data_IF_282971454468
#
_entry.id   IF_282971454468
#
_cell.length_a   1.000
_cell.length_b   1.000
_cell.length_c   1.000
_cell.angle_alpha   90.00
_cell.angle_beta   90.00
_cell.angle_gamma   90.00
#
_symmetry.space_group_name_H-M   'P 1'
#
loop_
_entity.id
_entity.type
_entity.pdbx_description
1 polymer ?
#
# COMPACT_ATOMS: atom_id res chain seq x y z
N UNK A 1 -16.40 -12.34 -4.85
CA UNK A 1 -17.78 -12.14 -5.00
C UNK A 1 -17.85 -12.34 -6.91
N UNK A 2 -17.66 -11.49 -7.61
CA UNK A 2 -17.55 -11.63 -8.91
C UNK A 2 -17.32 -12.50 -9.75
N UNK A 3 -16.10 -13.26 -9.13
CA UNK A 3 -16.20 -14.92 -9.72
C UNK A 3 -17.15 -15.53 -9.65
N UNK A 4 -17.58 -15.48 -7.94
CA UNK A 4 -18.55 -16.55 -7.51
C UNK A 4 -19.88 -16.28 -8.37
N UNK A 5 -20.32 -14.99 -8.85
CA UNK A 5 -21.49 -14.61 -9.41
C UNK A 5 -21.20 -14.32 -10.55
N UNK A 6 -20.40 -15.03 -11.19
CA UNK A 6 -20.10 -15.32 -13.09
C UNK A 6 -19.88 -14.17 -13.59
N UNK A 7 -20.11 -12.47 -12.98
CA UNK A 7 -20.38 -11.17 -13.71
C UNK A 7 -18.76 -10.68 -13.86
N UNK A 8 -17.86 -11.54 -13.44
CA UNK A 8 -15.93 -11.65 -14.50
C UNK A 8 -16.63 -12.25 -15.53
N UNK A 9 -17.15 -12.53 -16.19
CA UNK A 9 -17.50 -13.07 -17.61
C UNK A 9 -18.11 -12.06 -18.60
N UNK A 10 -18.99 -11.42 -17.90
CA UNK A 10 -19.59 -9.95 -18.83
C UNK A 10 -18.69 -9.05 -18.85
N UNK A 11 -18.08 -9.02 -17.50
CA UNK A 11 -16.51 -7.80 -17.56
C UNK A 11 -15.95 -7.52 -18.40
N UNK A 12 -15.38 -9.44 -18.26
CA UNK A 12 -14.21 -9.58 -19.30
C UNK A 12 -14.27 -9.70 -21.09
N UNK A 13 -15.69 -9.65 -21.27
CA UNK A 13 -16.02 -9.55 -22.53
C UNK A 13 -16.25 -8.20 -23.14
N UNK A 14 -16.69 -7.13 -22.14
CA UNK A 14 -17.48 -5.68 -22.37
C UNK A 14 -16.06 -4.78 -22.10
N UNK A 15 -14.37 -5.31 -21.22
CA UNK A 15 -13.79 -4.11 -21.47
C UNK A 15 -12.39 -5.21 -21.00
N UNK A 16 -11.20 -4.59 -21.47
CA UNK A 16 -9.89 -4.65 -21.92
C UNK A 16 -9.69 -5.06 -20.52
N UNK A 17 -9.09 -6.79 -20.15
CA UNK A 17 -8.75 -7.13 -18.37
C UNK A 17 -7.73 -5.83 -18.04
N UNK A 18 -6.86 -5.18 -18.41
CA UNK A 18 -5.72 -4.55 -17.86
C UNK A 18 -6.83 -2.68 -17.30
N UNK A 19 -7.55 -2.27 -17.86
CA UNK A 19 -8.31 -1.78 -17.63
C UNK A 19 -9.65 -1.84 -16.50
N UNK A 20 -9.78 -2.95 -16.36
CA UNK A 20 -10.55 -3.86 -15.17
C UNK A 20 -9.67 -3.81 -13.88
N UNK A 21 -8.26 -4.08 -13.95
CA UNK A 21 -7.37 -4.26 -13.07
C UNK A 21 -6.89 -2.86 -12.48
N UNK A 22 -6.83 -1.85 -13.25
CA UNK A 22 -6.34 -0.24 -13.17
C UNK A 22 -7.47 0.31 -12.65
N UNK A 23 -8.99 0.43 -13.14
CA UNK A 23 -10.03 0.45 -12.75
C UNK A 23 -10.03 0.28 -11.04
N UNK A 24 -10.30 -0.74 -11.13
CA UNK A 24 -10.12 -1.64 -9.50
C UNK A 24 -9.25 -0.50 -8.59
N UNK A 25 -7.72 -0.57 -8.89
CA UNK A 25 -7.09 -0.25 -7.83
C UNK A 25 -7.50 1.20 -7.82
N UNK A 26 -7.54 1.76 -8.71
CA UNK A 26 -8.08 3.56 -8.31
C UNK A 26 -9.28 3.84 -7.43
N UNK A 27 -10.43 2.41 -7.72
CA UNK A 27 -11.91 2.69 -7.15
C UNK A 27 -10.88 2.25 -5.61
N UNK A 28 -10.03 1.27 -5.56
CA UNK A 28 -10.11 1.17 -4.14
C UNK A 28 -8.97 2.31 -3.36
N UNK A 29 -7.86 2.74 -4.19
CA UNK A 29 -7.09 3.95 -3.45
C UNK A 29 -8.35 4.93 -3.18
N UNK A 30 -8.65 5.47 -3.86
CA UNK A 30 -9.66 6.47 -4.26
C UNK A 30 -10.94 5.89 -2.53
N UNK A 31 -11.46 5.11 -2.62
CA UNK A 31 -11.75 4.53 -1.30
C UNK A 31 -11.01 5.01 -0.09
N UNK A 32 -10.26 4.28 0.16
CA UNK A 32 -8.98 4.17 0.97
C UNK A 32 -8.99 6.11 1.04
N UNK A 33 -8.28 6.94 0.20
CA UNK A 33 -8.44 8.50 0.41
C UNK A 33 -9.20 8.93 1.08
N UNK A 34 -10.54 9.02 0.15
CA UNK A 34 -11.74 9.11 1.09
C UNK A 34 -11.99 9.04 2.03
N UNK A 35 -11.70 7.92 2.84
CA UNK A 35 -11.55 7.06 4.40
C UNK A 35 -10.64 8.08 5.17
N UNK A 36 -9.31 8.03 4.71
CA UNK A 36 -8.58 8.57 5.40
C UNK A 36 -8.85 10.28 6.05
N UNK A 37 -9.73 11.07 4.33
CA UNK A 37 -9.40 12.24 4.60
C UNK A 37 -10.80 12.36 5.29
N UNK A 38 -11.99 11.77 5.48
CA UNK A 38 -12.89 11.57 6.79
C UNK A 38 -12.13 11.46 8.08
N UNK A 39 -11.62 10.19 8.42
CA UNK A 39 -11.08 10.22 10.26
C UNK A 39 -10.14 11.73 10.33
N UNK A 40 -9.53 11.83 9.54
CA UNK A 40 -8.58 13.16 9.45
C UNK A 40 -9.35 14.36 10.09
N UNK A 41 -10.78 14.68 8.83
CA UNK A 41 -11.31 15.41 9.08
C UNK A 41 -12.61 15.87 10.58
N UNK A 42 -12.65 14.04 10.76
CA UNK A 42 -13.18 13.99 12.17
C UNK A 42 -11.74 14.09 13.40
N UNK A 43 -11.35 14.12 13.20
CA UNK A 43 -10.52 14.63 14.06
C UNK A 43 -9.94 15.87 14.34
N UNK A 44 -9.94 16.71 13.29
CA UNK A 44 -9.86 17.78 13.42
C UNK A 44 -10.73 18.49 13.54
N UNK A 45 -11.69 18.24 13.76
CA UNK A 45 -13.33 18.87 14.34
C UNK A 45 -13.32 18.71 15.34
N UNK A 46 -13.06 17.46 15.92
CA UNK A 46 -13.40 16.64 17.24
C UNK A 46 -12.36 17.77 18.00
N UNK A 47 -11.37 17.77 17.74
CA UNK A 47 -9.94 18.58 18.40
C UNK A 47 -10.80 20.21 18.43
N UNK A 48 -11.01 20.90 17.53
CA UNK A 48 -11.97 21.92 17.45
C UNK A 48 -12.54 22.36 18.31
N UNK A 49 -13.83 21.59 18.74
CA UNK A 49 -14.92 21.55 19.58
C UNK A 49 -14.65 21.00 20.79
N UNK A 50 -13.31 20.53 21.17
CA UNK A 50 -13.36 20.08 22.48
C UNK A 50 -11.31 20.66 23.21
N UNK A 51 -10.74 21.79 21.91
CA UNK A 51 -9.65 22.48 22.66
C UNK A 51 -9.48 22.83 23.93
N UNK A 52 -10.77 22.94 24.42
CA UNK A 52 -10.39 24.01 26.06
C UNK A 52 -10.54 23.04 27.30
N UNK A 53 -11.19 21.96 26.66
CA UNK A 53 -11.49 20.91 27.68
C UNK A 53 -9.98 19.66 27.50
N UNK A 54 -9.05 19.59 26.55
CA UNK A 54 -7.67 19.47 26.37
C UNK A 54 -6.68 20.13 26.71
N UNK A 55 -7.22 21.08 27.48
CA UNK A 55 -6.27 22.27 27.84
C UNK A 55 -4.52 22.61 26.87
N UNK A 56 -5.14 22.53 25.38
CA UNK A 56 -4.02 22.71 24.17
C UNK A 56 -2.84 21.69 24.10
N UNK A 57 -3.29 20.23 24.43
CA UNK A 57 -2.10 19.20 24.61
C UNK A 57 -2.15 19.19 22.78
N UNK A 58 -3.11 19.20 21.94
CA UNK A 58 -2.84 18.73 20.31
C UNK A 58 -2.15 20.23 20.02
N UNK A 59 -2.52 21.54 20.06
CA UNK A 59 -1.80 22.45 19.09
C UNK A 59 0.13 22.17 19.19
N UNK A 60 0.59 21.73 20.15
CA UNK A 60 2.02 21.43 19.75
C UNK A 60 2.26 19.90 19.39
N UNK A 61 1.09 19.25 18.83
CA UNK A 61 1.16 17.67 17.87
C UNK A 61 0.48 18.07 16.94
N UNK A 62 -0.01 19.25 16.31
CA UNK A 62 -0.40 19.79 15.23
C UNK A 62 0.45 20.70 14.74
N UNK A 63 1.59 20.98 15.31
CA UNK A 63 2.63 22.43 14.47
C UNK A 63 3.52 20.91 14.00
N UNK A 64 3.57 20.53 13.12
CA UNK A 64 4.32 19.37 12.13
C UNK A 64 4.67 20.12 11.17
N UNK A 65 5.55 19.94 10.93
CA UNK A 65 6.83 20.32 10.27
C UNK A 65 6.20 20.66 8.46
N UNK A 66 6.39 20.91 7.63
CA UNK A 66 6.01 20.84 6.42
C UNK A 66 6.84 19.71 5.47
N UNK A 67 7.83 19.50 5.73
CA UNK A 67 8.57 18.52 5.26
C UNK A 67 8.36 17.19 5.61
N UNK A 68 7.68 17.05 7.00
CA UNK A 68 7.47 15.67 7.54
C UNK A 68 5.64 15.61 6.68
N UNK A 69 5.24 16.56 6.35
CA UNK A 69 3.55 16.31 6.06
C UNK A 69 3.93 15.96 4.75
N UNK A 70 4.17 16.70 3.78
CA UNK A 70 4.91 16.46 2.82
C UNK A 70 5.58 15.04 2.66
N UNK A 71 6.50 14.73 3.01
CA UNK A 71 6.98 13.17 2.75
C UNK A 71 5.70 12.11 3.28
N UNK A 72 4.86 12.51 4.38
CA UNK A 72 3.74 11.85 4.43
C UNK A 72 3.13 11.21 3.46
N UNK A 73 2.70 12.40 3.25
CA UNK A 73 1.83 12.65 1.56
C UNK A 73 2.23 11.84 0.31
N UNK A 74 3.35 11.99 0.31
CA UNK A 74 4.26 11.52 -0.79
C UNK A 74 4.33 9.88 -0.95
N UNK A 75 4.95 9.27 0.63
CA UNK A 75 5.19 8.27 0.36
C UNK A 75 4.57 7.85 1.10
N UNK A 76 2.99 7.94 1.84
CA UNK A 76 2.01 7.58 1.89
C UNK A 76 0.92 7.15 0.81
N UNK A 77 0.95 7.72 -0.07
CA UNK A 77 0.19 7.70 -1.58
C UNK A 77 0.66 6.55 -2.26
N UNK A 78 2.53 6.68 -2.22
CA UNK A 78 3.34 5.96 -3.06
C UNK A 78 3.10 4.51 -2.37
N UNK A 79 3.21 4.24 -1.31
CA UNK A 79 3.12 3.22 -0.05
C UNK A 79 1.68 2.45 -0.40
N UNK A 80 0.62 3.26 -0.25
CA UNK A 80 -0.56 2.87 -0.44
C UNK A 80 -1.06 2.35 -2.05
N UNK A 81 -0.73 2.81 -2.86
CA UNK A 81 0.02 2.59 -4.54
C UNK A 81 0.29 1.38 -4.42
N UNK A 82 1.18 0.95 -4.03
CA UNK A 82 2.30 -0.25 -3.86
C UNK A 82 1.41 -1.65 -3.46
N UNK A 83 0.63 -1.38 -2.69
CA UNK A 83 0.15 -2.47 -1.48
C UNK A 83 -1.13 -2.40 -2.11
N UNK A 84 -2.37 -1.82 -2.72
CA UNK A 84 -3.74 -1.57 -3.17
C UNK A 84 -3.05 -2.68 -4.88
N UNK A 85 -1.75 -2.63 -5.41
CA UNK A 85 -1.46 -3.39 -6.67
C UNK A 85 -1.04 -4.65 -6.05
N UNK A 86 -0.18 -4.84 -5.17
CA UNK A 86 -0.40 -6.70 -4.82
C UNK A 86 -1.10 -7.07 -4.40
N UNK A 87 -2.33 -6.22 -3.61
CA UNK A 87 -3.66 -7.08 -3.03
C UNK A 87 -4.54 -7.12 -4.26
N UNK A 88 -4.45 -5.90 -5.17
CA UNK A 88 -5.92 -6.60 -6.43
C UNK A 88 -5.17 -7.81 -7.06
N UNK A 89 -3.66 -7.94 -6.83
CA UNK A 89 -2.65 -9.27 -8.02
C UNK A 89 -3.26 -10.63 -7.31
N UNK A 90 -3.62 -10.59 -5.68
CA UNK A 90 -3.27 -12.08 -5.08
C UNK A 90 -5.05 -11.48 -5.51
N UNK A 91 -6.27 -11.11 -4.73
CA UNK A 91 -7.29 -11.02 -5.26
C UNK A 91 -7.58 -11.58 -6.57
N UNK A 92 -7.28 -11.55 -7.57
CA UNK A 92 -7.31 -12.60 -9.33
C UNK A 92 -6.79 -13.76 -9.14
N UNK A 93 -6.23 -14.03 -8.38
CA UNK A 93 -5.64 -15.53 -7.70
C UNK A 93 -6.58 -16.40 -6.99
N UNK A 94 -7.37 -15.59 -6.53
CA UNK A 94 -8.30 -16.47 -5.64
C UNK A 94 -9.92 -16.68 -5.88
N UNK A 95 -9.83 -18.13 -6.04
CA UNK A 95 -11.52 -18.19 -6.23
C UNK A 95 -12.83 -18.20 -5.43
N UNK A 96 -12.21 -18.52 -4.30
CA UNK A 96 -13.22 -18.47 -2.91
C UNK A 96 -12.50 -17.28 -1.96
N UNK A 97 -13.83 -16.36 -1.27
CA UNK A 97 -13.82 -15.76 -0.38
C UNK A 97 -13.03 -16.07 0.97
N UNK A 98 -12.98 -17.20 1.19
CA UNK A 98 -11.96 -17.94 2.15
C UNK A 98 -10.44 -18.24 1.77
N UNK A 99 -10.42 -18.03 0.64
CA UNK A 99 -8.89 -18.75 0.34
C UNK A 99 -8.44 -16.89 0.07
N UNK A 100 -8.44 -15.67 0.42
CA UNK A 100 -8.36 -14.44 0.06
C UNK A 100 -7.54 -14.53 1.42
N UNK A 101 -8.21 -14.77 2.54
CA UNK A 101 -7.39 -14.76 4.16
C UNK A 101 -6.21 -15.41 4.17
N UNK A 102 -5.87 -16.22 3.53
CA UNK A 102 -4.74 -17.42 2.98
C UNK A 102 -3.54 -16.99 2.38
N UNK A 103 -4.30 -16.18 1.58
CA UNK A 103 -3.15 -15.55 0.32
C UNK A 103 -3.10 -14.30 0.76
N UNK A 104 -3.63 -13.80 1.30
CA UNK A 104 -3.46 -12.05 1.61
C UNK A 104 -2.62 -12.42 3.26
N UNK A 105 -2.87 -12.97 3.63
CA UNK A 105 -2.16 -13.49 5.20
C UNK A 105 -0.62 -13.65 4.93
N UNK A 106 0.00 -14.18 4.52
CA UNK A 106 1.46 -14.42 3.93
C UNK A 106 2.04 -12.83 3.55
N UNK A 107 0.95 -12.16 2.92
CA UNK A 107 1.66 -10.80 2.97
C UNK A 107 1.97 -10.32 3.64
N UNK A 108 0.88 -9.79 4.82
CA UNK A 108 0.36 -9.53 5.84
C UNK A 108 1.37 -9.58 7.07
N UNK A 109 1.85 -10.88 7.39
CA UNK A 109 2.72 -11.60 8.18
C UNK A 109 4.43 -10.49 7.65
N UNK A 110 4.43 -10.69 6.33
CA UNK A 110 5.68 -9.63 6.04
C UNK A 110 5.75 -8.68 6.11
N UNK A 111 4.72 -7.85 6.36
CA UNK A 111 4.67 -6.41 6.55
C UNK A 111 4.73 -6.48 7.84
N UNK A 112 3.74 -7.09 8.65
CA UNK A 112 3.66 -7.29 10.21
C UNK A 112 5.11 -7.79 10.96
N UNK A 113 6.14 -8.03 10.27
CA UNK A 113 7.50 -8.55 10.62
C UNK A 113 8.29 -6.95 10.27
N UNK A 114 7.95 -6.15 8.93
CA UNK A 114 8.97 -5.33 8.86
C UNK A 114 8.84 -4.22 9.60
N UNK A 115 7.35 -3.71 9.90
CA UNK A 115 6.62 -3.20 10.62
C UNK A 115 7.09 -3.01 12.46
N UNK A 116 7.06 -4.34 12.74
CA UNK A 116 7.63 -4.69 14.23
C UNK A 116 9.18 -3.97 14.24
N UNK A 117 9.70 -4.64 13.30
CA UNK A 117 11.60 -4.17 13.21
C UNK A 117 11.49 -2.38 13.23
N UNK A 118 10.99 -1.90 11.99
CA UNK A 118 10.80 -0.82 12.26
C UNK A 118 10.77 0.42 13.30
N UNK A 119 9.47 -0.17 14.75
CA UNK A 119 8.57 0.19 15.72
C UNK A 119 10.42 0.00 16.51
N UNK A 120 11.13 -1.04 16.66
CA UNK A 120 12.16 -1.44 17.13
C UNK A 120 13.04 -0.50 16.94
N UNK A 121 13.24 0.68 16.06
CA UNK A 121 14.51 1.12 15.76
C UNK A 121 14.25 2.73 15.67
N UNK A 122 12.37 3.22 16.65
CA UNK A 122 12.20 4.46 16.23
C UNK A 122 13.42 5.35 17.75
N UNK A 123 14.19 4.65 18.32
CA UNK A 123 14.78 5.53 19.33
C UNK A 123 16.43 5.32 18.42
N UNK A 124 16.50 4.80 16.81
CA UNK A 124 17.85 5.16 16.16
C UNK A 124 17.13 5.19 15.05
N UNK A 125 16.32 6.12 14.80
CA UNK A 125 16.32 6.35 12.99
C UNK A 125 17.34 6.67 12.74
N UNK A 126 18.55 6.84 12.46
CA UNK A 126 19.50 7.27 11.76
C UNK A 126 20.70 5.71 11.73
N UNK A 127 20.33 4.86 12.26
CA UNK A 127 20.87 3.34 12.21
C UNK A 127 20.77 2.59 11.14
N UNK A 128 22.01 1.60 11.12
CA UNK A 128 21.78 1.44 9.51
C UNK A 128 20.52 0.50 8.83
N UNK A 129 19.43 -0.31 9.94
CA UNK A 129 18.64 -0.55 9.84
C UNK A 129 17.22 -0.34 9.30
N UNK A 130 17.20 1.10 9.67
CA UNK A 130 16.49 2.03 9.55
C UNK A 130 16.80 2.43 8.14
N UNK A 131 18.05 2.69 7.80
CA UNK A 131 18.30 3.70 6.41
C UNK A 131 17.96 2.57 6.04
N UNK A 132 18.09 1.07 5.69
CA UNK A 132 17.64 -0.18 4.72
C UNK A 132 16.66 -0.04 4.73
N UNK A 133 15.61 -0.27 5.62
CA UNK A 133 13.98 -0.21 5.61
C UNK A 133 14.00 1.17 4.81
N UNK A 134 14.33 1.96 4.93
CA UNK A 134 13.90 3.51 4.40
C UNK A 134 13.84 3.27 2.86
N UNK A 135 14.75 2.52 2.32
CA UNK A 135 15.14 2.29 0.87
C UNK A 135 14.06 0.78 0.12
N UNK A 136 13.88 0.01 1.32
CA UNK A 136 12.84 -0.62 0.88
C UNK A 136 11.85 -0.83 0.07
N UNK A 137 10.64 -1.22 -0.36
CA UNK A 137 9.52 -0.63 -0.79
C UNK A 137 8.60 -0.96 -0.33
N UNK A 138 8.29 -2.18 0.57
CA UNK A 138 7.86 -2.47 1.38
C UNK A 138 7.69 -1.93 2.65
N UNK A 139 8.96 -0.83 2.82
CA UNK A 139 8.64 -0.42 4.18
C UNK A 139 8.54 1.08 4.46
N UNK A 140 9.42 1.47 3.15
CA UNK A 140 9.64 2.65 2.75
C UNK A 140 8.74 3.91 3.36
N UNK A 141 7.63 3.57 3.08
CA UNK A 141 6.74 4.66 3.64
C UNK A 141 6.25 5.02 4.59
N UNK A 142 6.91 4.07 5.58
CA UNK A 142 6.58 4.29 7.53
C UNK A 142 7.68 4.53 7.34
N UNK A 143 8.91 4.13 7.45
CA UNK A 143 10.59 4.18 7.48
C UNK A 143 11.03 5.36 6.72
N UNK A 144 10.81 5.80 5.96
CA UNK A 144 11.38 7.22 5.72
C UNK A 144 10.56 8.25 6.33
N UNK A 145 9.29 8.34 6.37
CA UNK A 145 8.62 9.07 7.42
C UNK A 145 8.98 9.13 8.63
N UNK A 146 9.20 8.00 9.16
CA UNK A 146 9.98 7.99 10.68
C UNK A 146 11.13 8.54 10.85
N UNK A 147 11.90 8.58 9.98
CA UNK A 147 13.65 9.11 9.85
C UNK A 147 13.50 10.11 9.64
N UNK A 148 12.54 11.10 8.53
CA UNK A 148 12.23 12.30 8.44
C UNK A 148 11.95 13.33 10.19
N UNK A 149 10.72 12.54 10.49
CA UNK A 149 10.14 13.07 11.69
C UNK A 149 10.87 13.24 12.78
N UNK A 150 11.88 12.31 13.30
CA UNK A 150 12.65 11.76 14.25
C UNK A 150 14.16 12.06 13.90
N UNK A 151 14.44 12.00 13.03
CA UNK A 151 16.04 12.09 12.84
C UNK A 151 16.77 13.61 11.94
N UNK A 152 17.62 12.87 10.94
CA UNK A 152 18.53 13.16 10.29
C UNK A 152 18.67 13.03 8.61
N UNK A 153 17.53 13.42 7.77
CA UNK A 153 17.67 12.84 6.54
C UNK A 153 18.09 13.91 5.54
N UNK A 154 18.82 13.44 4.34
CA UNK A 154 18.84 14.59 3.48
C UNK A 154 18.04 14.92 2.46
N UNK A 155 17.30 15.73 1.28
CA UNK A 155 16.72 15.61 0.26
C UNK A 155 17.10 14.65 -0.52
N UNK A 156 18.50 14.57 -0.97
CA UNK A 156 18.89 13.29 -1.36
C UNK A 156 18.36 11.75 -1.88
N UNK A 157 18.84 11.49 -0.11
CA UNK A 157 18.24 9.81 0.64
C UNK A 157 16.29 10.07 0.21
N UNK A 158 15.82 10.87 0.52
CA UNK A 158 14.59 11.20 0.49
C UNK A 158 14.04 11.15 -1.05
N UNK A 159 14.96 11.86 -1.92
CA UNK A 159 14.65 11.29 -3.41
C UNK A 159 14.23 9.95 -3.96
N UNK A 160 15.82 9.65 -3.53
CA UNK A 160 16.35 8.09 -4.35
C UNK A 160 15.60 7.18 -3.62
N UNK A 161 15.18 7.16 -2.06
CA UNK A 161 13.98 6.06 -1.37
C UNK A 161 12.66 6.21 -2.32
N UNK A 162 12.01 7.65 -2.71
CA UNK A 162 10.33 8.13 -3.50
C UNK A 162 10.92 7.16 -4.84
N UNK A 163 11.87 7.50 -5.90
CA UNK A 163 11.99 7.08 -6.51
C UNK A 163 12.13 5.77 -7.06
N UNK A 164 12.92 4.50 -5.97
CA UNK A 164 12.87 3.31 -5.88
C UNK A 164 11.41 2.86 -5.24
N UNK A 165 10.68 3.56 -4.58
CA UNK A 165 9.56 2.94 -4.61
C UNK A 165 8.24 3.17 -5.88
N UNK A 166 8.85 4.60 -6.45
CA UNK A 166 7.71 4.77 -7.96
C UNK A 166 7.85 3.69 -8.54
N UNK A 167 9.49 3.70 -8.32
CA UNK A 167 9.79 2.05 -9.77
C UNK A 167 9.48 1.18 -9.53
N UNK A 168 9.55 0.28 -8.00
CA UNK A 168 9.02 -0.40 -7.69
C UNK A 168 7.25 -0.71 -7.79
N UNK A 169 6.60 0.42 -7.01
CA UNK A 169 5.76 0.26 -7.53
C UNK A 169 4.87 0.08 -8.84
N UNK A 170 5.14 1.03 -10.14
CA UNK A 170 4.87 0.66 -11.07
C UNK A 170 5.34 -0.62 -11.81
N UNK A 171 6.39 -1.31 -11.52
CA UNK A 171 6.84 -3.19 -11.72
C UNK A 171 6.04 -3.74 -10.93
N UNK A 172 5.69 -3.44 -9.80
CA UNK A 172 4.32 -4.26 -9.42
C UNK A 172 2.93 -4.10 -10.02
N UNK A 173 2.69 -2.83 -10.41
CA UNK A 173 1.35 -2.68 -11.29
C UNK A 173 1.34 -3.49 -12.37
N UNK A 174 2.31 -3.65 -13.14
CA UNK A 174 2.65 -4.30 -14.30
C UNK A 174 2.54 -5.55 -14.13
N UNK A 175 3.28 -5.80 -12.96
CA UNK A 175 3.29 -7.56 -13.12
C UNK A 175 1.93 -8.16 -12.10
N UNK A 176 1.26 -7.14 -11.65
CA UNK A 176 0.02 -7.41 -10.83
C UNK A 176 -1.18 -7.48 -12.04
N UNK A 177 -1.05 -6.70 -12.75
CA UNK A 177 -1.79 -6.91 -14.38
C UNK A 177 -1.98 -7.94 -14.98
N UNK A 178 -0.86 -8.60 -15.15
CA UNK A 178 -0.55 -9.79 -16.09
C UNK A 178 -1.14 -10.84 -15.09
N UNK A 179 -0.87 -10.98 -13.68
CA UNK A 179 -1.35 -11.98 -12.94
C UNK A 179 -2.79 -11.83 -12.71
N UNK A 180 -3.49 -10.88 -12.65
CA UNK A 180 -5.07 -10.31 -13.00
C UNK A 180 -5.23 -10.92 -14.25
N UNK A 181 -5.11 -10.73 -15.48
CA UNK A 181 -5.34 -11.36 -16.73
C UNK A 181 -5.57 -13.08 -16.52
N UNK A 182 -3.93 -13.70 -16.19
CA UNK A 182 -4.42 -14.77 -15.85
C UNK A 182 -5.27 -15.68 -14.91
N UNK A 183 -5.56 -14.83 -14.21
CA UNK A 183 -6.18 -15.43 -12.66
C UNK A 183 -7.78 -15.13 -13.12
N UNK A 184 -7.95 -13.88 -13.81
CA UNK A 184 -9.35 -13.86 -14.71
C UNK A 184 -10.29 -14.60 -15.66
N UNK A 185 -8.75 -15.44 -16.39
CA UNK A 185 -9.26 -16.46 -17.74
C UNK A 185 -9.55 -17.69 -17.36
N UNK A 186 -8.81 -18.00 -16.39
CA UNK A 186 -8.87 -19.14 -15.73
C UNK A 186 -9.84 -19.59 -14.55
N UNK A 187 -11.08 -20.40 -15.15
CA UNK A 187 -11.91 -20.78 -14.21
C UNK A 187 -11.92 -22.23 -13.62
N UNK A 188 -11.84 -22.74 -12.09
CA UNK A 188 -12.03 -23.57 -11.73
C UNK A 188 -10.91 -24.16 -10.78
N UNK A 189 -9.76 -23.75 -11.15
CA UNK A 189 -8.48 -24.25 -9.97
C UNK A 189 -7.78 -22.93 -9.81
N UNK A 190 -7.99 -22.53 -8.81
CA UNK A 190 -6.97 -21.51 -8.17
C UNK A 190 -5.49 -21.59 -8.12
N UNK A 191 -4.96 -20.64 -9.04
CA UNK A 191 -3.22 -20.89 -9.52
C UNK A 191 -2.44 -20.15 -7.96
N UNK A 192 -2.05 -20.98 -7.59
CA UNK A 192 -0.66 -20.75 -6.19
C UNK A 192 -0.26 -19.69 -7.27
N UNK A 193 0.53 -18.35 -6.29
CA UNK A 193 1.65 -17.34 -7.04
C UNK A 193 2.64 -18.00 -7.45
N UNK A 194 3.56 -19.08 -6.82
CA UNK A 194 4.75 -19.87 -7.40
C UNK A 194 4.21 -19.89 -9.29
N UNK A 195 3.29 -21.07 -9.68
CA UNK A 195 2.79 -21.14 -10.68
C UNK A 195 2.40 -20.03 -11.64
N UNK A 196 1.86 -19.08 -11.09
CA UNK A 196 1.47 -17.84 -11.57
C UNK A 196 2.98 -17.30 -12.11
N UNK A 197 3.58 -17.26 -11.03
CA UNK A 197 5.19 -16.49 -11.61
C UNK A 197 5.97 -17.80 -12.75
N UNK A 198 6.12 -18.64 -12.82
CA UNK A 198 6.11 -19.55 -13.79
C UNK A 198 6.11 -19.51 -14.92
N UNK A 199 4.34 -19.56 -15.41
CA UNK A 199 3.93 -19.20 -16.24
C UNK A 199 4.44 -17.83 -17.07
N UNK A 200 4.32 -16.70 -16.08
CA UNK A 200 4.90 -15.35 -16.78
C UNK A 200 6.71 -15.38 -17.19
N UNK A 201 7.62 -16.93 -17.19
CA UNK A 201 8.15 -16.61 -18.29
C UNK A 201 8.19 -17.13 -18.99
N UNK A 202 7.28 -17.97 -19.98
CA UNK A 202 6.96 -18.77 -20.98
C UNK A 202 6.18 -17.53 -22.05
N UNK A 203 5.91 -16.42 -21.48
CA UNK A 203 5.26 -15.35 -22.00
C UNK A 203 6.33 -14.55 -22.67
#
# INVERSE_FOLDING_TARGET
QEKSNRTIELLVTSADTNSLFFGKVLAGTSAALLQVGIIFAVILGSYKINRDSWGGLFDKIFNIPSDVLITFAFFGLGGLLFYVFIYGAMGALVSKTEDINKSAGSVQFVIMIVYFIGLSQLNNVDGILMKVLSFLPISSYSAMFARVALGNVSFAEIAVSFVILIVSTIAVGILGSKIYRMGTLRYGNPITLRNAFKNLKHE
#
